data_IF_622356624829
#
_entry.id   IF_622356624829
#
_cell.length_a   1.000
_cell.length_b   1.000
_cell.length_c   1.000
_cell.angle_alpha   90.00
_cell.angle_beta   90.00
_cell.angle_gamma   90.00
#
_symmetry.space_group_name_H-M   'P 1'
#
loop_
_entity.id
_entity.type
_entity.pdbx_description
1 polymer ?
#
# COMPACT_ATOMS: atom_id res chain seq x y z
N UNK A 1 4.16 -22.37 16.77
CA UNK A 1 4.62 -20.95 16.68
C UNK A 1 4.39 -20.41 15.45
N UNK A 2 3.41 -19.11 15.22
CA UNK A 2 3.23 -19.08 13.43
C UNK A 2 4.02 -18.69 12.98
N UNK A 3 4.75 -19.02 11.86
CA UNK A 3 5.65 -18.50 11.18
C UNK A 3 5.44 -17.59 10.60
N UNK A 4 5.52 -16.14 11.00
CA UNK A 4 5.24 -14.96 10.36
C UNK A 4 6.04 -14.82 9.06
N UNK A 5 5.13 -14.26 8.51
CA UNK A 5 6.00 -14.38 6.82
C UNK A 5 6.82 -13.03 6.89
N UNK A 6 8.02 -12.91 5.96
CA UNK A 6 9.44 -12.11 6.56
C UNK A 6 8.57 -10.45 6.24
N UNK A 7 8.49 -9.96 7.09
CA UNK A 7 7.74 -8.51 7.10
C UNK A 7 9.09 -7.56 6.55
N UNK A 8 9.02 -6.35 5.72
CA UNK A 8 9.94 -5.46 5.46
C UNK A 8 9.52 -3.91 5.39
N UNK A 9 10.40 -3.31 6.21
CA UNK A 9 9.92 -1.86 6.50
C UNK A 9 9.31 -1.44 4.99
N UNK A 10 8.26 -0.48 5.07
CA UNK A 10 7.52 0.25 3.58
C UNK A 10 8.56 1.47 3.82
N UNK A 11 9.08 1.93 2.62
CA UNK A 11 9.30 3.11 2.25
C UNK A 11 8.61 4.53 2.42
N UNK A 12 9.00 5.74 2.92
CA UNK A 12 8.41 6.42 2.91
C UNK A 12 6.84 6.67 1.44
N UNK A 13 8.22 6.47 0.10
CA UNK A 13 7.25 6.87 -1.03
C UNK A 13 5.94 5.56 -1.09
N UNK A 14 6.21 4.60 -0.43
CA UNK A 14 4.96 3.37 -0.74
C UNK A 14 3.96 3.57 0.24
N UNK A 15 4.45 4.24 1.33
CA UNK A 15 3.16 4.19 2.40
C UNK A 15 2.76 6.00 1.53
N UNK A 16 2.99 6.38 1.21
CA UNK A 16 2.59 7.97 0.27
C UNK A 16 1.74 7.31 -1.01
N UNK A 17 2.40 6.28 -1.29
CA UNK A 17 1.01 5.71 -2.94
C UNK A 17 0.01 5.47 -2.62
N UNK A 18 0.14 4.08 -1.39
CA UNK A 18 -0.52 3.30 -0.72
C UNK A 18 -1.86 4.41 0.12
N UNK A 19 -1.26 5.24 0.49
CA UNK A 19 -2.19 6.60 1.55
C UNK A 19 -3.07 7.19 0.22
N UNK A 20 -2.65 7.61 -0.71
CA UNK A 20 -2.98 8.54 -1.48
C UNK A 20 -4.06 7.85 -2.40
N UNK A 21 -4.04 6.72 -2.93
CA UNK A 21 -4.76 5.30 -2.93
C UNK A 21 -6.42 5.06 -2.46
N UNK A 22 -5.77 5.07 -1.41
CA UNK A 22 -6.86 4.49 0.05
C UNK A 22 -7.47 5.99 -0.14
N UNK A 23 -7.16 7.47 0.02
CA UNK A 23 -7.66 8.74 -0.30
C UNK A 23 -8.61 8.62 -1.46
N UNK A 24 -8.58 8.15 -2.88
CA UNK A 24 -8.89 8.61 -3.64
C UNK A 24 -10.41 7.19 -3.55
N UNK A 25 -10.21 6.28 -3.27
CA UNK A 25 -10.62 5.08 -3.73
C UNK A 25 -10.97 4.24 -2.44
N UNK A 26 -12.40 4.12 -2.33
CA UNK A 26 -12.76 2.84 -1.00
C UNK A 26 -13.43 1.83 -1.62
N UNK A 27 -12.49 0.32 -1.32
CA UNK A 27 -12.43 -0.43 -2.24
C UNK A 27 -12.15 -0.52 -3.79
N UNK A 28 -13.58 -0.73 -4.27
CA UNK A 28 -13.65 -0.18 -5.85
C UNK A 28 -14.16 1.11 -6.16
N UNK A 29 -14.77 1.11 -4.95
CA UNK A 29 -15.88 2.69 -5.49
C UNK A 29 -14.61 3.87 -5.55
N UNK A 30 -14.74 4.91 -6.31
CA UNK A 30 -13.55 6.08 -6.16
C UNK A 30 -15.00 7.25 -5.63
N UNK A 31 -14.44 7.41 -4.24
CA UNK A 31 -14.83 8.32 -3.68
C UNK A 31 -15.17 9.66 -4.19
N UNK A 32 -14.56 10.26 -4.81
CA UNK A 32 -14.58 11.53 -5.73
C UNK A 32 -14.70 12.71 -4.51
N UNK A 33 -13.58 13.24 -4.26
CA UNK A 33 -13.13 15.12 -4.19
C UNK A 33 -11.82 15.02 -3.81
N UNK A 34 -11.25 14.32 -3.20
CA UNK A 34 -9.51 14.74 -3.25
C UNK A 34 -9.29 14.72 -4.69
N UNK A 35 -8.95 16.20 -5.60
CA UNK A 35 -7.82 16.09 -6.59
C UNK A 35 -6.91 15.34 -6.31
N UNK A 36 -6.18 14.77 -7.18
CA UNK A 36 -5.42 13.72 -7.30
C UNK A 36 -3.79 14.63 -6.39
N UNK A 37 -3.84 15.81 -7.03
CA UNK A 37 -2.71 16.81 -6.20
C UNK A 37 -3.34 16.54 -4.50
N UNK A 38 -4.20 16.74 -4.01
CA UNK A 38 -4.54 16.90 -2.64
C UNK A 38 -4.13 15.64 -1.88
N UNK A 39 -5.13 14.61 -2.38
CA UNK A 39 -4.66 13.05 -2.35
C UNK A 39 -2.85 13.04 -2.17
N UNK A 40 -2.32 13.08 -3.08
CA UNK A 40 -0.96 13.08 -2.79
C UNK A 40 -0.28 14.23 -1.81
N UNK A 41 -0.27 15.49 -1.79
CA UNK A 41 -0.17 16.43 -0.73
C UNK A 41 -0.47 16.07 0.96
N UNK A 42 -1.36 15.41 0.59
CA UNK A 42 -2.22 14.58 2.00
C UNK A 42 -1.29 13.20 2.46
N UNK A 43 -1.02 12.72 1.86
CA UNK A 43 -0.32 11.41 2.19
C UNK A 43 1.21 11.79 2.56
N UNK A 44 1.83 12.79 1.71
CA UNK A 44 2.99 12.89 2.06
C UNK A 44 3.22 13.87 3.76
N UNK A 45 1.76 14.63 3.77
CA UNK A 45 1.52 15.43 5.26
C UNK A 45 1.68 13.99 6.15
N UNK A 46 0.63 13.38 6.00
CA UNK A 46 0.82 11.83 7.10
C UNK A 46 2.18 10.82 7.31
N UNK A 47 2.76 10.65 5.90
CA UNK A 47 4.07 10.17 6.16
C UNK A 47 4.98 10.70 7.00
N UNK A 48 5.13 12.11 6.55
CA UNK A 48 5.87 13.42 7.65
C UNK A 48 5.77 12.88 8.62
N UNK A 49 4.69 12.81 9.43
CA UNK A 49 4.04 12.98 10.81
C UNK A 49 4.53 11.49 11.23
N UNK A 50 3.81 10.39 10.78
CA UNK A 50 4.61 8.91 11.25
C UNK A 50 5.84 9.30 11.54
N UNK A 51 6.97 9.65 10.43
CA UNK A 51 8.05 9.11 10.55
C UNK A 51 8.29 10.10 12.10
N UNK A 52 7.95 11.51 11.93
CA UNK A 52 8.37 12.53 13.60
C UNK A 52 7.84 11.63 14.51
N UNK A 53 6.87 10.92 14.70
CA UNK A 53 6.31 9.85 15.83
C UNK A 53 7.27 9.35 15.93
N UNK A 54 8.20 8.76 14.83
CA UNK A 54 8.84 7.15 14.86
C UNK A 54 8.15 6.10 14.70
N UNK A 55 7.30 6.60 13.69
CA UNK A 55 6.81 4.99 13.54
C UNK A 55 7.03 4.56 12.15
N UNK A 56 7.20 2.79 12.26
CA UNK A 56 7.69 2.47 11.02
C UNK A 56 6.70 1.51 10.33
N UNK A 57 6.67 1.38 9.23
CA UNK A 57 5.37 0.46 8.92
C UNK A 57 6.18 -0.51 8.28
N UNK A 58 5.25 -1.66 8.11
CA UNK A 58 5.47 -3.26 7.74
C UNK A 58 5.00 -3.69 6.62
N UNK A 59 5.83 -3.29 5.90
CA UNK A 59 5.19 -3.99 4.39
C UNK A 59 5.53 -5.82 4.81
N UNK A 60 3.90 -6.33 4.39
CA UNK A 60 3.70 -8.11 4.12
C UNK A 60 4.58 -7.78 2.71
N UNK A 61 5.09 -9.40 2.45
CA UNK A 61 5.74 -9.71 1.03
C UNK A 61 4.29 -10.04 0.03
N UNK A 62 5.02 -9.59 -0.99
CA UNK A 62 3.69 -9.66 -2.39
C UNK A 62 3.32 -11.41 -2.46
N UNK A 63 2.44 -11.14 -2.26
CA UNK A 63 1.39 -12.64 -2.50
C UNK A 63 2.08 -12.99 -3.87
N UNK A 64 2.75 -14.91 -3.54
CA UNK A 64 2.84 -15.16 -4.48
C UNK A 64 2.11 -14.79 -6.37
N UNK A 65 2.58 -14.60 -6.74
CA UNK A 65 2.30 -14.58 -8.28
C UNK A 65 1.37 -15.58 -8.38
N UNK A 66 -0.05 -15.87 -8.50
CA UNK A 66 -1.03 -17.14 -8.91
C UNK A 66 -0.35 -17.90 -10.14
N UNK A 67 0.02 -19.52 -9.91
CA UNK A 67 0.57 -19.73 -11.26
C UNK A 67 0.22 -20.22 -12.16
N UNK A 68 -0.27 -19.28 -12.76
CA UNK A 68 -0.94 -19.90 -14.57
C UNK A 68 -0.39 -21.16 -15.01
N UNK A 69 0.00 -22.04 -14.62
CA UNK A 69 0.06 -23.38 -15.29
C UNK A 69 -1.06 -23.93 -16.16
N UNK A 70 -0.21 -23.67 -17.80
CA UNK A 70 -1.03 -24.01 -18.78
C UNK A 70 -1.68 -25.38 -18.57
N UNK A 71 -2.60 -25.56 -18.89
CA UNK A 71 -3.52 -26.52 -18.73
C UNK A 71 -3.11 -27.36 -20.15
N UNK A 72 -2.54 -28.22 -20.34
CA UNK A 72 -2.30 -28.86 -21.65
C UNK A 72 -3.39 -29.91 -21.96
N UNK A 73 -4.20 -29.25 -23.05
CA UNK A 73 -5.14 -30.09 -23.33
C UNK A 73 -4.84 -31.18 -24.08
N UNK A 74 -5.11 -32.30 -23.96
CA UNK A 74 -4.64 -33.50 -24.88
C UNK A 74 -5.50 -33.40 -26.24
#
# INVERSE_FOLDING_TARGET
MVDQPPLAPASADEIADSLSYALRFDGRKRVHHADEAMARITAERLVRHLERCGYVLMRKPEAAAPSTTPHHRR
#
